data_IF_805509529010
#
_entry.id   IF_805509529010
#
_cell.length_a   1.000
_cell.length_b   1.000
_cell.length_c   1.000
_cell.angle_alpha   90.00
_cell.angle_beta   90.00
_cell.angle_gamma   90.00
#
_symmetry.space_group_name_H-M   'P 1'
#
loop_
_entity.id
_entity.type
_entity.pdbx_description
1 polymer ?
#
# COMPACT_ATOMS: atom_id res chain seq x y z
N UNK A 1 41.84 -4.25 -4.93
CA UNK A 1 40.56 -5.11 -3.91
C UNK A 1 39.15 -4.62 -3.98
N UNK A 2 38.54 -5.36 -4.38
CA UNK A 2 36.89 -5.34 -3.99
C UNK A 2 36.98 -4.65 -2.48
N UNK A 3 35.79 -3.02 -2.53
CA UNK A 3 35.73 -2.75 -1.12
C UNK A 3 34.22 -3.61 -0.52
N UNK A 4 33.57 -4.15 -1.37
CA UNK A 4 33.35 -5.37 -0.68
C UNK A 4 33.17 -6.73 -0.58
N UNK A 5 32.76 -7.05 0.51
CA UNK A 5 33.29 -9.03 0.47
C UNK A 5 31.72 -9.85 0.10
N UNK A 6 32.66 -10.87 -0.20
CA UNK A 6 31.68 -11.85 -0.62
C UNK A 6 30.45 -12.76 0.31
N UNK A 7 29.43 -12.80 0.25
CA UNK A 7 28.89 -13.35 1.54
C UNK A 7 28.11 -14.62 0.35
N UNK A 8 27.57 -15.44 1.18
CA UNK A 8 26.89 -16.76 0.65
C UNK A 8 25.46 -17.02 0.60
N UNK A 9 25.07 -17.17 -0.46
CA UNK A 9 23.32 -17.41 -1.19
C UNK A 9 22.90 -18.88 -0.42
N UNK A 10 22.07 -18.79 0.46
CA UNK A 10 21.47 -19.37 1.21
C UNK A 10 19.62 -19.43 1.26
N UNK A 11 19.22 -20.63 1.38
CA UNK A 11 17.57 -20.29 1.27
C UNK A 11 17.47 -19.42 2.73
N UNK A 12 16.29 -18.38 2.37
CA UNK A 12 16.01 -17.27 3.55
C UNK A 12 16.95 -16.60 3.56
N UNK A 13 17.83 -15.89 2.27
CA UNK A 13 19.16 -15.23 2.40
C UNK A 13 18.79 -13.86 2.97
N UNK A 14 17.27 -13.50 2.58
CA UNK A 14 16.56 -12.19 3.49
C UNK A 14 16.78 -12.20 4.94
N UNK A 15 16.97 -13.20 5.72
CA UNK A 15 16.65 -13.27 6.73
C UNK A 15 18.77 -13.31 7.35
N UNK A 16 18.92 -14.12 6.46
CA UNK A 16 20.32 -14.32 7.03
C UNK A 16 21.92 -13.94 6.89
N UNK A 17 21.57 -13.45 5.68
CA UNK A 17 22.36 -12.94 4.81
C UNK A 17 22.51 -11.51 4.35
N UNK A 18 20.92 -10.18 4.52
CA UNK A 18 20.97 -9.25 4.43
C UNK A 18 20.44 -8.73 5.32
N UNK A 19 20.52 -6.79 5.64
CA UNK A 19 19.92 -5.56 6.21
C UNK A 19 19.05 -5.59 5.12
N UNK A 20 18.21 -6.30 5.28
CA UNK A 20 16.95 -5.64 4.15
C UNK A 20 15.66 -4.87 4.33
N UNK A 21 15.70 -3.43 4.39
CA UNK A 21 14.47 -2.97 5.22
C UNK A 21 13.18 -3.32 4.14
N UNK A 22 12.76 -3.51 5.05
CA UNK A 22 10.69 -4.17 4.57
C UNK A 22 9.78 -3.55 5.41
N UNK A 23 8.71 -3.44 5.33
CA UNK A 23 7.31 -3.01 5.85
C UNK A 23 7.08 -4.26 6.58
N UNK A 24 6.63 -3.88 7.78
CA UNK A 24 5.80 -5.01 8.70
C UNK A 24 4.36 -4.81 8.78
N UNK A 25 3.65 -5.94 8.28
CA UNK A 25 2.12 -5.75 8.14
C UNK A 25 1.48 -7.12 8.53
N UNK A 26 0.33 -6.88 9.14
CA UNK A 26 -0.79 -8.17 9.83
C UNK A 26 -1.52 -8.36 8.32
N UNK A 27 -1.61 -9.29 7.74
CA UNK A 27 -2.58 -9.92 6.90
C UNK A 27 -3.65 -10.97 7.61
N UNK A 28 -4.79 -9.97 7.28
CA UNK A 28 -6.12 -10.55 7.64
C UNK A 28 -6.82 -11.88 6.52
N UNK A 29 -6.82 -12.82 7.20
CA UNK A 29 -7.79 -13.50 5.98
C UNK A 29 -8.74 -14.79 6.47
N UNK A 30 -9.58 -15.83 5.81
CA UNK A 30 -10.80 -15.70 6.33
C UNK A 30 -10.16 -17.68 6.22
N UNK A 31 -10.57 -18.09 7.52
CA UNK A 31 -10.35 -19.69 7.85
C UNK A 31 -12.05 -20.33 7.49
N UNK A 32 -11.74 -21.61 6.65
CA UNK A 32 -13.20 -22.38 6.40
C UNK A 32 -13.95 -22.02 7.04
N UNK A 33 -13.99 -21.58 8.48
CA UNK A 33 -15.71 -21.88 9.39
C UNK A 33 -15.69 -20.02 9.58
N UNK A 34 -15.70 -19.34 7.91
CA UNK A 34 -15.19 -17.82 8.01
C UNK A 34 -14.81 -16.75 9.23
N UNK A 35 -14.42 -17.45 10.06
CA UNK A 35 -13.35 -16.26 11.29
C UNK A 35 -12.16 -16.04 10.47
N UNK A 36 -11.92 -14.80 10.87
CA UNK A 36 -10.58 -14.44 10.87
C UNK A 36 -9.32 -14.46 11.28
N UNK A 37 -8.25 -15.16 10.59
CA UNK A 37 -7.30 -15.46 10.95
C UNK A 37 -6.18 -14.17 10.97
N UNK A 38 -5.08 -13.75 11.67
CA UNK A 38 -3.52 -13.01 11.51
C UNK A 38 -2.68 -13.53 10.97
N UNK A 39 -1.47 -12.74 10.26
CA UNK A 39 -0.27 -13.50 10.41
C UNK A 39 0.60 -12.45 9.68
N UNK A 40 1.68 -11.87 10.11
CA UNK A 40 2.81 -11.35 10.11
C UNK A 40 3.15 -11.12 9.12
N UNK A 41 3.58 -10.33 8.17
CA UNK A 41 4.57 -10.60 7.28
C UNK A 41 5.65 -9.04 6.43
N UNK A 42 6.72 -9.09 5.86
CA UNK A 42 7.41 -8.42 5.38
C UNK A 42 7.51 -8.64 4.55
N UNK A 43 7.69 -9.61 3.28
CA UNK A 43 7.64 -10.13 1.94
C UNK A 43 6.49 -9.46 1.25
N UNK A 44 5.84 -8.13 1.16
CA UNK A 44 4.80 -7.86 0.64
C UNK A 44 5.81 -6.35 0.01
N UNK A 45 5.30 -6.28 -1.38
CA UNK A 45 5.89 -5.14 -2.15
C UNK A 45 4.58 -4.61 -2.97
N UNK A 46 4.70 -3.48 -3.65
CA UNK A 46 3.55 -3.03 -5.25
C UNK A 46 3.87 -4.02 -5.83
N UNK A 47 3.06 -3.89 -7.10
CA UNK A 47 3.83 -5.36 -8.05
C UNK A 47 2.80 -4.81 -9.44
N UNK A 48 1.35 -4.35 -9.22
CA UNK A 48 0.97 -3.35 -10.88
C UNK A 48 0.54 -2.05 -10.23
N UNK A 49 1.39 -1.54 -10.32
CA UNK A 49 1.47 0.53 -10.36
C UNK A 49 1.08 1.09 -11.10
N UNK A 50 0.91 1.03 -12.31
CA UNK A 50 0.98 1.67 -13.37
C UNK A 50 0.37 1.12 -14.97
N UNK A 51 -0.25 0.97 -15.63
CA UNK A 51 -0.75 1.22 -17.08
C UNK A 51 -1.53 -0.39 -17.21
N UNK A 52 -2.22 -0.49 -15.93
CA UNK A 52 -3.24 -1.77 -16.00
C UNK A 52 -5.00 -1.03 -15.89
N UNK A 53 -5.00 -2.07 -16.03
CA UNK A 53 -6.99 -1.24 -15.62
C UNK A 53 -7.08 -1.64 -13.97
N UNK A 54 -6.08 -2.18 -13.34
CA UNK A 54 -5.72 -2.72 -11.66
C UNK A 54 -4.59 -2.32 -11.09
N UNK A 55 -4.60 -2.53 -9.61
CA UNK A 55 -3.40 -1.86 -8.98
C UNK A 55 -3.41 -3.21 -8.31
N UNK A 56 -2.16 -3.74 -8.09
CA UNK A 56 -2.16 -5.03 -7.04
C UNK A 56 -0.41 -5.10 -5.93
N UNK A 57 -0.57 -5.94 -5.07
CA UNK A 57 0.62 -6.00 -3.96
C UNK A 57 0.95 -7.23 -4.43
N UNK A 58 2.56 -7.73 -4.47
CA UNK A 58 3.11 -9.04 -3.81
C UNK A 58 3.46 -9.73 -3.07
N UNK A 59 1.89 -10.50 -2.66
CA UNK A 59 2.89 -11.31 -1.26
C UNK A 59 3.88 -12.27 -1.57
N UNK A 60 4.86 -12.93 -1.13
CA UNK A 60 5.70 -14.20 -1.14
C UNK A 60 5.71 -14.62 0.65
N UNK A 61 5.68 -15.98 0.72
CA UNK A 61 4.91 -16.57 1.55
C UNK A 61 4.86 -17.56 1.68
N UNK A 62 5.65 -18.88 2.90
CA UNK A 62 5.57 -20.11 3.06
C UNK A 62 4.10 -20.74 2.46
N UNK A 63 3.86 -21.85 1.35
CA UNK A 63 2.77 -22.53 0.98
C UNK A 63 2.16 -22.75 2.15
N UNK A 64 2.89 -23.64 3.50
CA UNK A 64 1.87 -23.91 4.55
C UNK A 64 1.22 -23.04 5.35
N UNK A 65 1.69 -21.69 5.42
CA UNK A 65 0.87 -20.79 6.01
C UNK A 65 -0.64 -20.64 6.75
N UNK A 66 -1.12 -20.37 7.64
CA UNK A 66 -2.53 -20.31 7.35
C UNK A 66 -3.41 -19.54 6.66
N UNK A 67 -2.46 -18.26 6.07
CA UNK A 67 -2.89 -17.13 5.45
C UNK A 67 -2.33 -17.46 4.15
N UNK A 68 -1.34 -18.28 3.09
CA UNK A 68 -1.20 -19.05 2.08
C UNK A 68 -2.36 -19.61 1.90
N UNK A 69 -2.91 -20.63 3.10
CA UNK A 69 -4.24 -21.80 2.93
C UNK A 69 -5.21 -21.26 2.69
N UNK A 70 -5.54 -20.29 3.47
CA UNK A 70 -6.98 -19.11 3.40
C UNK A 70 -6.63 -18.60 2.41
N UNK A 71 -5.63 -18.12 1.67
CA UNK A 71 -6.02 -17.29 0.12
C UNK A 71 -6.63 -17.88 -0.87
N UNK A 72 -5.36 -19.43 -0.68
CA UNK A 72 -5.80 -20.63 -2.16
C UNK A 72 -7.36 -20.46 -1.83
N UNK A 73 -7.72 -20.83 -0.57
CA UNK A 73 -9.23 -21.52 -0.79
C UNK A 73 -10.11 -20.16 -0.66
N UNK A 74 -10.23 -18.96 -0.08
CA UNK A 74 -10.70 -17.62 -0.11
C UNK A 74 -10.72 -16.89 -1.39
N UNK A 75 -9.67 -16.30 -1.53
CA UNK A 75 -9.22 -15.46 -2.69
C UNK A 75 -9.13 -14.09 -1.89
N UNK A 76 -9.31 -14.03 -0.67
CA UNK A 76 -9.58 -12.52 -0.19
C UNK A 76 -8.64 -12.66 0.99
N UNK A 77 -8.21 -11.37 1.44
CA UNK A 77 -7.08 -10.78 2.60
C UNK A 77 -7.76 -9.15 2.62
N UNK A 78 -6.93 -8.92 3.58
CA UNK A 78 -6.18 -7.18 4.15
C UNK A 78 -5.45 -7.07 4.80
N UNK A 79 -4.41 -6.14 4.19
CA UNK A 79 -3.36 -5.89 4.76
C UNK A 79 -3.65 -4.63 5.75
N UNK A 80 -3.13 -4.72 6.67
CA UNK A 80 -2.80 -3.88 7.95
C UNK A 80 -1.47 -3.51 8.36
N UNK A 81 -1.12 -2.15 7.92
CA UNK A 81 -0.33 -1.37 7.97
C UNK A 81 -0.24 -1.63 10.03
N UNK A 82 0.81 -1.93 10.63
CA UNK A 82 0.66 -1.39 12.01
C UNK A 82 1.81 -0.37 12.44
N UNK A 83 1.61 0.40 13.99
CA UNK A 83 2.63 1.37 14.00
C UNK A 83 3.43 0.48 14.42
N UNK A 84 4.79 1.36 14.82
CA UNK A 84 6.01 1.13 15.68
C UNK A 84 6.30 1.10 17.13
N UNK A 85 4.81 0.89 17.57
CA UNK A 85 4.55 0.57 19.03
C UNK A 85 5.31 -0.74 19.37
N UNK A 86 6.09 -0.62 20.24
CA UNK A 86 6.73 -2.30 20.39
C UNK A 86 5.71 -3.04 21.10
N UNK A 87 4.86 -2.83 22.04
CA UNK A 87 3.58 -3.71 21.97
C UNK A 87 2.77 -4.39 20.79
N UNK A 88 3.16 -3.56 19.95
CA UNK A 88 2.13 -4.12 18.59
C UNK A 88 3.31 -5.15 17.67
N UNK A 89 4.71 -4.54 17.88
CA UNK A 89 5.69 -5.59 16.94
C UNK A 89 5.69 -6.95 17.86
N UNK A 90 6.02 -6.82 19.09
CA UNK A 90 5.56 -7.88 20.15
C UNK A 90 4.57 -8.83 19.93
N UNK A 91 3.09 -8.51 19.70
CA UNK A 91 2.35 -9.09 19.12
C UNK A 91 1.83 -9.50 17.94
N UNK A 92 2.76 -8.89 16.74
CA UNK A 92 3.55 -9.22 15.53
C UNK A 92 4.33 -10.52 15.53
N UNK A 93 5.29 -10.48 16.82
CA UNK A 93 6.54 -11.71 17.21
C UNK A 93 5.23 -13.16 17.02
N UNK A 94 4.36 -12.76 18.38
CA UNK A 94 3.55 -14.17 19.10
C UNK A 94 3.06 -14.56 17.87
N UNK A 95 2.47 -13.92 16.89
CA UNK A 95 1.64 -14.35 16.27
C UNK A 95 2.54 -15.06 14.99
N UNK A 96 3.24 -15.03 14.89
CA UNK A 96 4.65 -15.42 13.54
C UNK A 96 4.83 -17.16 14.50
N UNK A 97 4.81 -17.89 14.87
CA UNK A 97 4.95 -18.61 15.55
C UNK A 97 4.58 -20.01 14.15
N UNK A 98 5.15 -20.89 14.00
CA UNK A 98 5.13 -21.69 13.03
C UNK A 98 4.14 -22.77 13.67
N UNK A 99 2.96 -23.42 12.81
CA UNK A 99 2.09 -24.45 13.19
C UNK A 99 0.94 -24.30 14.17
N UNK A 100 1.19 -23.03 14.71
CA UNK A 100 -0.03 -22.25 15.45
C UNK A 100 -1.16 -22.12 14.83
N UNK A 101 -2.46 -23.07 14.95
CA UNK A 101 -3.90 -22.58 14.89
C UNK A 101 -5.14 -21.76 14.90
N UNK A 102 -5.24 -21.12 14.32
CA UNK A 102 -6.43 -19.78 14.07
C UNK A 102 -7.05 -19.40 15.40
N UNK A 103 -7.44 -20.95 16.00
CA UNK A 103 -8.59 -21.77 16.97
C UNK A 103 -7.73 -20.92 18.41
N UNK A 104 -6.27 -21.65 18.21
CA UNK A 104 -5.39 -21.52 19.59
C UNK A 104 -5.36 -20.24 19.69
N UNK A 105 -4.29 -19.36 18.86
CA UNK A 105 -3.62 -18.36 18.62
C UNK A 105 -4.59 -17.17 18.43
N UNK A 106 -5.83 -16.85 17.88
CA UNK A 106 -6.90 -15.42 17.64
C UNK A 106 -7.71 -15.68 19.00
N UNK A 107 -7.97 -16.52 19.87
CA UNK A 107 -8.32 -16.15 21.09
C UNK A 107 -7.59 -15.78 22.02
N UNK A 108 -6.13 -15.52 22.20
CA UNK A 108 -5.28 -15.02 22.76
C UNK A 108 -4.63 -12.98 21.95
N UNK A 109 -5.22 -12.46 21.00
CA UNK A 109 -4.98 -12.10 20.06
C UNK A 109 -5.15 -10.58 20.57
N UNK A 110 -3.81 -9.54 20.89
CA UNK A 110 -4.70 -8.47 21.36
C UNK A 110 -4.94 -7.33 20.10
N UNK A 111 -5.22 -8.03 19.08
CA UNK A 111 -5.72 -6.84 18.25
C UNK A 111 -7.31 -6.86 18.22
N UNK A 112 -7.40 -5.49 17.92
CA UNK A 112 -8.95 -4.94 17.46
C UNK A 112 -9.13 -5.30 16.23
N UNK A 113 -10.62 -5.61 15.79
CA UNK A 113 -10.93 -6.36 14.53
C UNK A 113 -12.37 -5.44 14.36
N UNK A 114 -12.24 -4.94 13.22
CA UNK A 114 -13.76 -4.24 12.75
C UNK A 114 -13.92 -4.63 11.52
N UNK A 115 -15.04 -4.82 10.76
CA UNK A 115 -15.77 -5.28 9.74
C UNK A 115 -14.91 -4.79 8.17
N UNK A 116 -14.98 -5.60 6.98
CA UNK A 116 -13.97 -4.93 6.20
C UNK A 116 -15.77 -3.60 5.27
N UNK A 117 -15.28 -2.58 5.13
CA UNK A 117 -16.05 -1.50 4.44
C UNK A 117 -16.45 -1.98 2.70
N UNK A 118 -15.78 -3.32 2.96
CA UNK A 118 -16.27 -3.83 1.75
C UNK A 118 -17.63 -4.59 1.52
N UNK A 119 -17.25 -5.06 2.41
CA UNK A 119 -18.33 -6.14 3.11
C UNK A 119 -19.64 -5.68 3.74
N UNK A 120 -19.43 -4.64 4.21
CA UNK A 120 -20.17 -3.30 4.90
C UNK A 120 -21.31 -2.52 3.84
N UNK A 121 -20.62 -2.68 2.81
CA UNK A 121 -21.20 -2.11 1.48
C UNK A 121 -22.03 -2.94 0.40
N UNK A 122 -21.51 -4.32 0.79
CA UNK A 122 -21.67 -5.51 0.14
C UNK A 122 -21.73 -7.08 0.90
N UNK A 123 -23.06 -7.22 1.73
CA UNK A 123 -22.52 -8.31 2.71
C UNK A 123 -22.50 -9.63 2.18
N UNK A 124 -22.77 -10.03 0.73
CA UNK A 124 -22.74 -10.94 0.02
C UNK A 124 -20.78 -10.91 -0.47
N UNK A 125 -20.28 -9.69 -0.42
CA UNK A 125 -18.98 -10.01 -0.71
C UNK A 125 -18.16 -10.68 0.85
N UNK A 126 -18.20 -11.33 1.16
CA UNK A 126 -17.63 -11.89 2.38
C UNK A 126 -15.97 -11.67 2.13
N UNK A 127 -15.53 -10.93 3.80
CA UNK A 127 -13.98 -10.24 3.33
C UNK A 127 -13.63 -10.47 4.87
N UNK A 128 -12.54 -10.65 5.17
CA UNK A 128 -11.47 -11.10 6.47
C UNK A 128 -12.29 -9.64 6.96
N UNK A 129 -12.38 -9.83 8.64
CA UNK A 129 -11.95 -8.23 9.13
C UNK A 129 -10.44 -7.26 9.37
N UNK A 130 -10.74 -6.12 9.59
CA UNK A 130 -9.90 -5.46 9.40
C UNK A 130 -9.16 -4.80 10.51
N UNK A 131 -7.96 -4.73 10.59
CA UNK A 131 -7.40 -4.33 12.13
C UNK A 131 -7.78 -2.96 12.32
N UNK A 132 -8.38 -2.53 13.49
CA UNK A 132 -8.97 -1.25 13.70
C UNK A 132 -8.17 -0.18 14.67
N UNK A 133 -6.67 -0.71 14.85
CA UNK A 133 -5.70 0.26 15.26
C UNK A 133 -4.86 -0.05 14.12
N UNK A 134 -5.04 -0.40 12.40
CA UNK A 134 -3.75 -0.13 11.88
C UNK A 134 -4.42 1.29 11.23
N UNK A 135 -2.95 1.57 10.91
CA UNK A 135 -2.85 2.93 10.31
C UNK A 135 -3.70 3.01 8.84
N UNK A 136 -3.22 2.55 8.05
CA UNK A 136 -4.12 2.34 6.71
C UNK A 136 -4.31 0.63 6.25
N UNK A 137 -5.03 0.08 5.50
CA UNK A 137 -5.69 -1.56 5.51
C UNK A 137 -5.61 -1.19 3.89
N UNK A 138 -5.23 -2.15 3.24
CA UNK A 138 -5.78 -2.77 2.00
C UNK A 138 -6.34 -3.90 1.39
N UNK A 139 -7.38 -3.68 1.34
CA UNK A 139 -7.93 -4.98 1.13
C UNK A 139 -8.37 -5.44 -0.67
N UNK A 140 -7.93 -6.56 -0.47
CA UNK A 140 -7.39 -7.35 -1.93
C UNK A 140 -8.30 -8.72 -2.36
N UNK A 141 -8.29 -8.91 -3.83
CA UNK A 141 -8.99 -9.92 -4.17
C UNK A 141 -7.79 -10.51 -4.77
N UNK A 142 -6.85 -11.97 -4.53
CA UNK A 142 -6.24 -12.71 -5.48
C UNK A 142 -6.72 -12.99 -6.26
N UNK A 143 -5.63 -12.53 -7.77
CA UNK A 143 -5.75 -12.98 -9.26
C UNK A 143 -5.60 -14.03 -9.66
N UNK A 144 -6.11 -14.92 -9.19
CA UNK A 144 -6.11 -16.54 -9.07
C UNK A 144 -5.71 -16.74 -10.82
N UNK A 145 -6.54 -16.08 -11.44
CA UNK A 145 -6.37 -16.43 -13.07
C UNK A 145 -4.60 -16.06 -13.47
N UNK A 146 -4.12 -15.27 -12.93
CA UNK A 146 -2.95 -15.33 -13.73
C UNK A 146 -1.39 -16.49 -13.23
N UNK A 147 -0.85 -17.05 -14.03
CA UNK A 147 -0.12 -17.74 -14.50
C UNK A 147 -0.95 -19.62 -14.44
N UNK A 148 -1.97 -19.47 -14.43
CA UNK A 148 -2.83 -20.76 -13.95
C UNK A 148 -2.99 -21.20 -12.87
N UNK A 149 -2.87 -20.42 -11.86
CA UNK A 149 -2.94 -20.46 -10.43
C UNK A 149 -4.34 -20.36 -10.08
N UNK A 150 -5.20 -20.73 -10.71
CA UNK A 150 -6.71 -20.72 -10.35
C UNK A 150 -6.96 -22.61 -10.01
N UNK A 151 -6.06 -23.48 -10.28
CA UNK A 151 -5.89 -24.56 -10.13
C UNK A 151 -5.64 -24.89 -8.90
N UNK A 152 -4.71 -24.06 -8.41
CA UNK A 152 -4.06 -24.41 -6.75
C UNK A 152 -5.23 -24.02 -5.52
N UNK A 153 -5.32 -25.46 -4.76
CA UNK A 153 -5.70 -25.89 -3.41
C UNK A 153 -5.01 -26.02 -2.56
N UNK A 154 -5.75 -25.43 -1.24
CA UNK A 154 -5.27 -25.10 -0.63
C UNK A 154 -4.86 -26.68 -0.05
N UNK A 155 -4.83 -27.15 1.46
CA UNK A 155 -4.78 -28.35 2.19
C UNK A 155 -3.05 -29.28 2.10
N UNK A 156 -1.90 -28.72 1.35
CA UNK A 156 -0.65 -29.48 1.36
C UNK A 156 0.36 -28.62 2.44
N UNK A 157 0.61 -28.75 3.40
CA UNK A 157 1.50 -28.71 4.86
C UNK A 157 2.54 -28.67 4.44
N UNK A 158 3.05 -29.96 3.95
CA UNK A 158 4.45 -30.26 3.67
C UNK A 158 5.24 -30.05 2.66
N UNK A 159 5.01 -29.50 2.29
CA UNK A 159 5.20 -28.94 0.62
C UNK A 159 3.89 -29.16 -0.32
N UNK A 160 3.77 -28.21 -1.40
CA UNK A 160 3.56 -28.71 -2.81
C UNK A 160 4.40 -29.65 -3.96
N UNK A 161 3.72 -30.93 -4.51
CA UNK A 161 4.42 -31.33 -5.42
C UNK A 161 4.23 -30.63 -7.03
N UNK A 162 4.94 -30.54 -7.68
CA UNK A 162 4.97 -29.85 -9.01
C UNK A 162 4.39 -30.14 -10.49
N UNK A 163 4.15 -29.70 -11.28
CA UNK A 163 5.06 -28.17 -11.84
C UNK A 163 4.30 -27.15 -10.86
N UNK A 164 5.34 -26.37 -10.81
CA UNK A 164 5.24 -24.90 -10.23
C UNK A 164 4.90 -23.88 -11.45
N UNK A 165 4.51 -22.85 -10.55
CA UNK A 165 4.02 -21.93 -11.45
C UNK A 165 5.49 -20.88 -11.14
N UNK A 166 5.75 -19.98 -12.33
CA UNK A 166 6.28 -18.91 -12.26
C UNK A 166 6.33 -17.85 -11.59
N UNK A 167 5.39 -17.02 -11.66
CA UNK A 167 4.99 -15.77 -10.74
C UNK A 167 4.03 -15.74 -9.73
N UNK A 168 2.61 -16.77 -9.95
CA UNK A 168 1.32 -16.76 -8.76
C UNK A 168 1.20 -17.91 -8.58
N UNK A 169 0.17 -18.25 -7.21
CA UNK A 169 0.28 -19.71 -6.86
C UNK A 169 1.40 -20.42 -5.70
N UNK A 170 1.14 -21.43 -6.30
CA UNK A 170 2.31 -22.34 -6.09
C UNK A 170 3.57 -22.01 -6.97
N UNK A 171 4.80 -21.18 -5.91
CA UNK A 171 5.79 -21.10 -7.43
C UNK A 171 6.96 -22.21 -6.68
N UNK A 172 7.07 -22.86 -5.68
CA UNK A 172 8.00 -23.92 -5.15
C UNK A 172 7.64 -24.83 -4.19
N UNK A 173 8.09 -25.59 -4.03
CA UNK A 173 7.70 -26.61 -3.14
C UNK A 173 6.95 -26.22 -1.64
N UNK A 174 7.71 -25.40 -1.14
CA UNK A 174 7.48 -24.64 0.32
C UNK A 174 7.01 -22.86 0.42
N UNK A 175 7.16 -22.70 -1.42
CA UNK A 175 6.80 -21.23 -1.48
C UNK A 175 5.59 -21.10 -2.21
N UNK A 176 4.89 -19.82 -2.13
CA UNK A 176 3.78 -19.40 -2.80
C UNK A 176 3.94 -17.54 -3.13
N UNK A 177 3.60 -17.78 -4.26
CA UNK A 177 3.48 -15.83 -4.32
C UNK A 177 1.76 -15.28 -4.61
N UNK A 178 1.48 -14.56 -4.27
CA UNK A 178 -0.15 -13.74 -4.46
C UNK A 178 -0.05 -12.91 -5.04
N UNK A 179 -0.67 -12.75 -6.26
CA UNK A 179 -0.91 -11.18 -7.23
C UNK A 179 -1.99 -10.90 -6.56
N UNK A 180 -1.85 -9.84 -5.59
CA UNK A 180 -3.36 -9.25 -4.62
C UNK A 180 -3.42 -7.70 -5.66
N UNK A 181 -4.79 -8.30 -6.02
CA UNK A 181 -5.22 -7.03 -6.47
C UNK A 181 -5.69 -5.98 -5.40
N UNK A 182 -5.95 -4.48 -5.52
CA UNK A 182 -6.19 -3.45 -4.54
C UNK A 182 -7.71 -3.42 -4.94
N UNK A 183 -8.80 -3.67 -4.12
CA UNK A 183 -9.93 -3.61 -4.22
C UNK A 183 -10.08 -2.39 -3.62
N UNK A 184 -9.50 -1.88 -1.92
CA UNK A 184 -10.07 -0.95 -1.53
C UNK A 184 -8.65 -0.49 -0.85
N UNK A 185 -8.79 0.83 -0.62
CA UNK A 185 -7.60 1.15 0.42
C UNK A 185 -8.22 2.02 1.05
N UNK A 186 -8.11 1.46 2.38
CA UNK A 186 -8.39 2.51 3.84
C UNK A 186 -7.29 3.38 4.55
N UNK A 187 -7.99 3.89 4.65
CA UNK A 187 -6.68 5.40 5.47
C UNK A 187 -7.02 5.92 6.84
N UNK A 188 -6.52 6.49 8.22
CA UNK A 188 -7.19 6.73 9.11
C UNK A 188 -7.04 8.45 8.75
N UNK A 189 -8.07 9.48 8.98
CA UNK A 189 -8.61 10.38 8.84
C UNK A 189 -7.35 11.75 9.06
N UNK A 190 -6.75 11.29 9.79
CA UNK A 190 -5.40 12.23 10.44
C UNK A 190 -4.23 11.43 8.98
N UNK A 191 -4.15 11.47 8.27
CA UNK A 191 -3.44 10.71 7.14
C UNK A 191 -3.70 10.95 6.11
N UNK A 192 -5.05 10.62 5.71
CA UNK A 192 -5.51 10.87 4.74
C UNK A 192 -6.19 12.43 4.17
N UNK A 193 -6.06 13.47 5.52
CA UNK A 193 -6.24 15.02 5.59
C UNK A 193 -4.75 15.38 5.13
N UNK A 194 -3.56 14.68 5.65
CA UNK A 194 -2.57 15.18 5.41
C UNK A 194 -2.45 15.13 3.59
N UNK A 195 -2.21 14.01 3.23
CA UNK A 195 -2.24 13.72 1.85
C UNK A 195 -3.22 14.87 0.93
N UNK A 196 -4.26 15.02 1.34
CA UNK A 196 -5.11 15.65 0.55
C UNK A 196 -4.37 17.45 0.90
N UNK A 197 -4.37 17.67 2.10
CA UNK A 197 -3.55 19.52 2.44
C UNK A 197 -1.98 19.67 2.18
N UNK A 198 -1.61 18.63 1.92
CA UNK A 198 -0.08 18.70 1.68
C UNK A 198 0.83 17.87 2.84
N UNK A 199 1.55 17.28 2.71
CA UNK A 199 2.31 16.52 3.72
C UNK A 199 3.38 17.22 4.14
N UNK A 200 3.62 17.25 5.55
CA UNK A 200 4.61 17.76 6.91
C UNK A 200 5.38 16.16 6.97
N UNK A 201 7.43 16.49 7.44
CA UNK A 201 7.33 15.66 8.15
C UNK A 201 7.01 14.68 9.35
N UNK A 202 6.27 15.90 10.08
CA UNK A 202 5.54 15.12 11.06
C UNK A 202 3.72 14.76 10.81
N UNK A 203 3.53 14.84 9.61
CA UNK A 203 2.11 14.17 9.34
C UNK A 203 2.60 12.61 9.03
N UNK A 204 3.55 12.32 8.29
CA UNK A 204 3.66 10.94 8.52
C UNK A 204 3.93 9.90 9.43
N UNK A 205 2.93 8.40 8.81
CA UNK A 205 2.82 7.53 9.98
C UNK A 205 4.16 6.70 10.83
N UNK A 206 4.36 6.93 12.16
CA UNK A 206 5.23 5.85 12.52
C UNK A 206 4.92 4.53 12.25
N UNK A 207 5.50 3.81 11.05
CA UNK A 207 5.37 2.72 10.40
C UNK A 207 6.94 2.12 10.97
N UNK A 208 6.74 0.68 11.29
CA UNK A 208 7.87 -0.31 11.53
C UNK A 208 8.12 -0.32 10.42
N UNK A 209 10.03 -0.79 10.21
CA UNK A 209 11.00 -1.35 9.12
C UNK A 209 11.74 -2.34 9.97
N UNK A 210 11.57 -3.53 9.44
CA UNK A 210 11.68 -4.65 9.58
C UNK A 210 13.38 -4.63 9.26
N UNK A 211 14.27 -5.34 9.51
CA UNK A 211 15.39 -5.19 8.39
C UNK A 211 15.58 -7.07 8.12
N UNK A 212 14.65 -7.76 8.47
CA UNK A 212 14.53 -9.14 7.85
C UNK A 212 15.54 -10.15 8.24
N UNK A 213 16.78 -9.58 8.81
CA UNK A 213 17.98 -10.49 9.42
C UNK A 213 17.56 -10.61 10.58
N UNK A 214 17.77 -12.20 11.41
CA UNK A 214 17.27 -12.86 12.58
C UNK A 214 18.33 -13.59 12.99
N UNK A 215 19.32 -13.41 14.25
CA UNK A 215 20.19 -14.14 14.48
C UNK A 215 19.48 -15.07 15.79
N UNK A 216 18.88 -15.98 14.98
CA UNK A 216 18.04 -17.18 15.65
C UNK A 216 16.99 -16.90 16.64
N UNK A 217 17.70 -15.37 17.95
CA UNK A 217 16.55 -15.13 18.80
C UNK A 217 15.88 -13.65 18.60
N UNK A 218 16.43 -12.84 18.10
CA UNK A 218 15.71 -11.74 17.90
C UNK A 218 14.89 -11.20 16.48
N UNK A 219 13.70 -10.26 16.49
CA UNK A 219 13.48 -10.18 14.82
C UNK A 219 13.68 -8.66 15.39
N UNK A 220 14.09 -7.49 14.58
CA UNK A 220 14.97 -6.60 14.78
C UNK A 220 14.21 -5.54 14.05
N UNK A 221 13.31 -4.78 14.35
CA UNK A 221 13.20 -3.28 14.04
C UNK A 221 13.57 -1.52 14.07
N UNK A 222 12.90 -1.46 13.15
CA UNK A 222 13.66 0.07 13.54
C UNK A 222 12.00 0.81 13.96
N UNK A 223 12.08 1.89 14.61
CA UNK A 223 11.46 2.55 15.14
C UNK A 223 11.30 4.14 14.30
N UNK A 224 10.18 5.10 13.79
CA UNK A 224 10.22 6.35 13.01
C UNK A 224 11.10 7.42 14.08
N UNK A 225 11.98 8.02 13.36
CA UNK A 225 12.56 8.79 14.36
C UNK A 225 12.15 10.30 13.52
N UNK A 226 12.92 10.77 12.65
CA UNK A 226 12.58 11.79 11.78
C UNK A 226 12.69 11.32 10.66
N UNK A 227 11.24 11.98 9.73
CA UNK A 227 11.42 12.50 8.31
C UNK A 227 12.62 13.14 7.92
N UNK A 228 13.00 13.39 6.77
CA UNK A 228 13.73 14.04 6.40
C UNK A 228 13.45 14.17 4.93
N UNK A 229 12.80 15.60 4.30
CA UNK A 229 12.28 16.28 2.71
C UNK A 229 14.02 16.47 2.15
N UNK A 230 13.97 15.82 1.30
CA UNK A 230 15.06 16.38 0.27
C UNK A 230 14.10 17.05 -0.99
N UNK A 231 14.60 18.05 -1.64
CA UNK A 231 14.15 18.50 -2.16
C UNK A 231 14.58 18.62 -3.52
N UNK A 232 13.68 18.02 -4.68
CA UNK A 232 13.63 17.48 -5.53
C UNK A 232 14.70 18.99 -6.84
N UNK A 233 15.52 19.21 -7.35
CA UNK A 233 16.29 19.68 -8.00
C UNK A 233 15.47 20.46 -8.98
N UNK A 234 15.06 22.03 -8.74
CA UNK A 234 14.16 22.51 -9.93
C UNK A 234 14.63 22.52 -10.83
N UNK A 235 13.84 21.82 -11.54
CA UNK A 235 14.22 21.78 -13.46
C UNK A 235 13.01 22.54 -13.47
N UNK A 236 13.36 23.22 -14.76
CA UNK A 236 11.93 23.66 -15.52
C UNK A 236 10.86 22.83 -15.80
N UNK A 237 9.04 23.02 -15.26
CA UNK A 237 8.42 22.31 -15.41
C UNK A 237 7.86 22.02 -16.80
N UNK A 238 8.08 20.90 -17.54
CA UNK A 238 7.39 20.18 -18.50
C UNK A 238 5.97 20.56 -18.59
N UNK A 239 5.39 21.09 -19.89
CA UNK A 239 4.17 20.88 -20.39
C UNK A 239 3.73 19.25 -19.56
N UNK A 240 4.20 18.64 -19.70
CA UNK A 240 3.86 17.24 -19.66
C UNK A 240 3.63 16.87 -17.43
N UNK A 241 4.84 17.43 -17.18
CA UNK A 241 4.36 17.11 -15.54
C UNK A 241 3.69 18.00 -15.12
N UNK A 242 3.26 19.31 -15.68
CA UNK A 242 2.29 20.17 -15.09
C UNK A 242 0.51 19.13 -15.73
N UNK A 243 0.77 18.88 -17.10
CA UNK A 243 -0.56 17.78 -16.97
C UNK A 243 -0.68 17.01 -16.12
N UNK A 244 0.07 16.16 -16.11
CA UNK A 244 0.33 14.98 -14.61
C UNK A 244 0.04 14.80 -13.87
N UNK A 245 0.01 16.45 -13.31
CA UNK A 245 -0.48 16.93 -11.95
C UNK A 245 -2.25 17.60 -11.73
N UNK A 246 -2.59 18.11 -13.35
CA UNK A 246 -4.32 18.33 -13.25
C UNK A 246 -4.42 17.32 -13.39
N UNK A 247 -4.18 15.86 -14.55
CA UNK A 247 -5.13 14.79 -14.49
C UNK A 247 -5.66 14.55 -13.26
N UNK A 248 -5.10 14.60 -12.14
CA UNK A 248 -5.23 13.99 -10.76
C UNK A 248 -5.72 15.40 -10.01
N UNK A 249 -5.98 16.04 -10.22
CA UNK A 249 -6.69 17.27 -8.85
C UNK A 249 -7.69 16.54 -9.49
N UNK A 250 -8.72 16.20 -10.44
CA UNK A 250 -10.40 16.19 -10.61
C UNK A 250 -10.47 15.60 -11.75
N UNK A 251 -11.41 14.32 -11.72
CA UNK A 251 -12.00 13.52 -12.53
C UNK A 251 -12.75 14.10 -13.55
N UNK A 252 -13.36 14.91 -13.64
CA UNK A 252 -14.12 15.70 -14.65
C UNK A 252 -13.85 16.59 -14.90
N UNK A 253 -13.06 17.97 -14.32
CA UNK A 253 -12.53 18.97 -14.89
C UNK A 253 -11.57 19.48 -15.64
N UNK A 254 -11.03 19.04 -16.66
CA UNK A 254 -9.81 19.04 -17.50
C UNK A 254 -9.13 20.48 -18.10
N UNK A 255 -8.25 20.29 -18.21
CA UNK A 255 -6.91 21.72 -18.53
C UNK A 255 -6.59 21.55 -20.44
N UNK A 256 -6.89 22.64 -20.32
CA UNK A 256 -6.34 23.10 -22.25
C UNK A 256 -4.80 22.83 -22.28
N UNK A 257 -3.70 22.62 -23.20
CA UNK A 257 -2.58 22.68 -23.32
C UNK A 257 -1.80 23.94 -22.96
N UNK A 258 -2.65 25.13 -23.52
CA UNK A 258 -2.41 26.63 -23.24
C UNK A 258 -2.84 27.37 -21.88
N UNK A 259 -3.57 26.19 -21.46
CA UNK A 259 -3.90 27.03 -19.83
C UNK A 259 -3.20 26.35 -19.45
N UNK A 260 -2.25 25.07 -19.22
CA UNK A 260 -1.70 24.50 -18.17
C UNK A 260 0.12 25.33 -18.39
N UNK A 261 0.73 25.55 -19.75
CA UNK A 261 1.45 26.78 -20.15
C UNK A 261 1.65 27.53 -19.33
N UNK A 262 0.65 28.48 -18.40
CA UNK A 262 0.56 29.27 -17.53
C UNK A 262 1.05 29.11 -16.13
N UNK A 263 0.87 28.00 -16.10
CA UNK A 263 1.25 26.95 -14.66
C UNK A 263 2.68 26.96 -14.68
N UNK A 264 3.67 26.69 -15.93
CA UNK A 264 4.73 26.02 -15.51
C UNK A 264 5.96 27.02 -14.96
N UNK A 265 5.49 28.34 -14.46
CA UNK A 265 5.83 29.35 -13.97
C UNK A 265 5.63 29.07 -12.46
N UNK A 266 4.31 27.98 -11.96
CA UNK A 266 4.13 27.93 -10.28
C UNK A 266 5.40 27.35 -9.97
N UNK A 267 6.12 27.61 -8.48
CA UNK A 267 6.39 26.69 -7.98
C UNK A 267 5.58 25.36 -7.52
N UNK A 268 6.54 24.21 -7.83
CA UNK A 268 6.00 23.00 -7.96
C UNK A 268 5.50 22.57 -6.42
N UNK A 269 5.75 23.35 -5.04
CA UNK A 269 5.25 23.44 -3.46
C UNK A 269 3.71 24.21 -3.97
N UNK A 270 3.31 24.59 -4.73
CA UNK A 270 2.36 25.70 -4.62
C UNK A 270 1.33 25.08 -6.19
N UNK A 271 1.81 24.19 -6.93
CA UNK A 271 1.08 23.83 -8.14
C UNK A 271 -0.53 23.03 -7.14
N UNK A 272 -0.18 22.37 -6.60
CA UNK A 272 -1.44 21.61 -6.36
C UNK A 272 -2.45 22.53 -5.62
N UNK A 273 -2.22 23.46 -4.86
CA UNK A 273 -3.08 24.35 -4.09
C UNK A 273 -3.74 25.15 -5.30
N UNK A 274 -2.34 25.80 -6.33
CA UNK A 274 -2.76 26.55 -7.68
C UNK A 274 -3.76 25.63 -8.32
N UNK A 275 -3.97 24.53 -8.90
CA UNK A 275 -4.54 23.81 -9.71
C UNK A 275 -6.18 23.91 -8.84
N UNK A 276 -6.36 23.27 -7.59
CA UNK A 276 -7.26 23.56 -6.88
C UNK A 276 -8.27 24.57 -6.55
N UNK A 277 -7.39 25.43 -6.72
CA UNK A 277 -7.83 26.83 -6.77
C UNK A 277 -8.91 27.13 -8.13
N UNK A 278 -8.09 26.40 -9.57
CA UNK A 278 -8.72 26.74 -10.55
C UNK A 278 -10.12 25.79 -11.27
N UNK A 279 -9.75 24.60 -10.15
CA UNK A 279 -10.87 23.42 -10.53
C UNK A 279 -11.98 24.17 -9.38
N UNK A 280 -11.83 24.92 -8.43
CA UNK A 280 -12.62 25.24 -7.18
C UNK A 280 -13.38 26.80 -8.16
N UNK A 281 -12.67 27.64 -8.65
CA UNK A 281 -13.55 28.62 -9.68
C UNK A 281 -13.73 27.51 -11.03
N UNK A 282 -13.79 26.89 -11.73
CA UNK A 282 -14.26 26.11 -12.36
C UNK A 282 -15.72 25.31 -12.31
N UNK A 283 -15.84 24.80 -10.72
CA UNK A 283 -17.07 24.34 -10.44
C UNK A 283 -18.35 25.39 -10.14
N UNK A 284 -17.30 26.79 -9.42
CA UNK A 284 -18.46 28.06 -9.01
C UNK A 284 -18.98 28.43 -10.63
N UNK A 285 -18.21 28.38 -11.64
CA UNK A 285 -18.48 28.56 -12.62
C UNK A 285 -19.23 27.79 -13.71
N UNK A 286 -19.17 26.40 -13.66
CA UNK A 286 -20.32 25.65 -14.34
C UNK A 286 -19.15 25.40 -15.44
N UNK A 287 -17.44 25.91 -15.22
CA UNK A 287 -17.33 25.00 -16.75
C UNK A 287 -16.12 23.50 -16.34
N UNK A 288 -16.27 22.95 -17.39
CA UNK A 288 -15.49 21.51 -17.59
C UNK A 288 -14.35 21.23 -18.01
N UNK A 289 -13.82 22.06 -18.54
CA UNK A 289 -12.61 22.54 -19.67
C UNK A 289 -12.23 23.83 -19.40
N UNK A 290 -10.91 24.15 -18.75
CA UNK A 290 -9.98 25.58 -18.36
C UNK A 290 -9.42 25.34 -19.23
N UNK A 291 -9.58 26.72 -20.18
CA UNK A 291 -8.57 27.59 -21.07
C UNK A 291 -8.11 28.48 -20.85
N UNK A 292 -7.13 28.79 -21.73
CA UNK A 292 -6.35 30.01 -21.12
C UNK A 292 -7.28 31.56 -21.18
N UNK A 293 -8.25 31.54 -21.32
CA UNK A 293 -9.10 32.85 -21.00
C UNK A 293 -9.54 32.74 -19.89
N UNK A 294 -9.92 31.32 -19.18
CA UNK A 294 -10.13 31.36 -17.80
C UNK A 294 -9.42 31.72 -16.79
N UNK A 295 -7.87 31.21 -17.12
CA UNK A 295 -6.63 30.78 -16.66
C UNK A 295 -6.34 32.55 -15.95
N UNK A 296 -6.26 33.39 -17.21
CA UNK A 296 -6.86 35.01 -17.04
C UNK A 296 -7.26 35.90 -16.19
N UNK A 297 -8.79 35.09 -16.08
CA UNK A 297 -9.81 35.56 -15.40
C UNK A 297 -9.23 35.70 -14.08
N UNK A 298 -9.08 33.90 -13.62
CA UNK A 298 -8.71 33.63 -12.38
C UNK A 298 -7.88 34.24 -12.11
N UNK A 299 -6.24 34.84 -12.55
CA UNK A 299 -5.25 35.43 -12.37
C UNK A 299 -5.30 36.79 -11.97
N UNK A 300 -6.46 37.30 -12.83
CA UNK A 300 -6.69 39.54 -12.47
C UNK A 300 -7.47 39.18 -11.49
N UNK A 301 -8.76 38.07 -10.84
CA UNK A 301 -9.23 38.54 -9.74
C UNK A 301 -8.15 37.90 -8.57
N UNK A 302 -7.44 37.04 -8.39
CA UNK A 302 -6.52 37.18 -7.58
C UNK A 302 -5.47 38.37 -7.14
N UNK A 303 -4.75 39.13 -8.43
CA UNK A 303 -4.74 40.13 -8.61
C UNK A 303 -5.45 41.37 -7.95
N UNK A 304 -6.66 41.51 -8.24
CA UNK A 304 -7.09 42.80 -7.71
C UNK A 304 -7.84 42.62 -5.98
N UNK A 305 -7.66 41.33 -5.72
CA UNK A 305 -7.60 40.77 -4.22
C UNK A 305 -6.11 41.17 -3.68
N UNK A 306 -5.29 40.97 -4.09
CA UNK A 306 -3.86 41.13 -3.59
C UNK A 306 -4.04 43.03 -3.78
N UNK A 307 -4.43 43.59 -4.72
CA UNK A 307 -4.60 45.20 -4.34
C UNK A 307 -5.17 45.79 -3.00
N UNK A 308 -6.50 44.99 -2.44
CA UNK A 308 -7.23 45.26 -1.51
C UNK A 308 -6.80 45.04 -0.15
N UNK A 309 -5.81 44.23 -0.07
CA UNK A 309 -5.03 43.86 1.20
C UNK A 309 -3.62 44.91 1.11
#
# INVERSE_FOLDING_TARGET
MSSFENLRIVDNFYQTSLFFPMPTVVISTLCEDGTTNLGPYSLIQPYYVAGKEYYAMLLNCRNSSNTAQNILRTGKCAINFIDDNPKNFKEAVKLSWPGDKPSEKMPKCNFRLEKSLIQEENPDDIRPMVMTDAIEVIECTWMRELDGADKDQPGQLEGYEGPYHDFNGITSKFGAHFILRIDKILMKKKYSDAIINGVRAKDFPPLPVDYGYRDSKNFWFHRKRHMRAELLQMRQASLQSVRYAADRIDDKIKFTDDALKLMLNVPRVFLPAALKGCVDWARENNVELITEEHMKIINDKRAQEKKKK
#
